data_IF_150518737702
#
_entry.id   IF_150518737702
#
_cell.length_a   1.000
_cell.length_b   1.000
_cell.length_c   1.000
_cell.angle_alpha   90.00
_cell.angle_beta   90.00
_cell.angle_gamma   90.00
#
_symmetry.space_group_name_H-M   'P 1'
#
loop_
_entity.id
_entity.type
_entity.pdbx_description
1 polymer ?
#
# COMPACT_ATOMS: atom_id res chain seq x y z
N UNK A 1 -10.08 27.33 0.80
CA UNK A 1 -8.79 26.44 1.41
C UNK A 1 -10.07 25.38 0.60
N UNK A 2 -10.18 24.44 0.67
CA UNK A 2 -10.90 23.16 0.21
C UNK A 2 -10.76 21.99 1.23
N UNK A 3 -11.28 21.32 2.07
CA UNK A 3 -11.21 20.32 2.60
C UNK A 3 -11.85 19.02 2.05
N UNK A 4 -11.59 17.59 2.24
CA UNK A 4 -11.91 16.67 2.14
C UNK A 4 -12.66 15.80 3.67
N UNK A 5 -13.46 15.69 3.46
CA UNK A 5 -14.35 14.90 4.76
C UNK A 5 -14.62 13.28 4.46
N UNK A 6 -13.70 12.95 5.13
CA UNK A 6 -13.92 10.91 5.00
C UNK A 6 -14.31 9.81 6.28
N UNK A 7 -15.82 9.23 6.06
CA UNK A 7 -16.05 8.87 6.52
C UNK A 7 -15.43 7.02 6.51
N UNK A 8 -15.09 6.84 7.48
CA UNK A 8 -13.81 5.30 7.63
C UNK A 8 -15.41 4.17 7.76
N UNK A 9 -15.51 3.44 6.94
CA UNK A 9 -15.93 1.77 6.98
C UNK A 9 -15.27 1.40 7.38
N UNK A 10 -14.22 0.79 7.60
CA UNK A 10 -13.30 -0.43 7.35
C UNK A 10 -12.27 -0.53 8.78
N UNK A 11 -12.69 0.32 9.97
CA UNK A 11 -11.69 -0.06 11.20
C UNK A 11 -12.86 0.60 12.18
N UNK A 12 -12.27 0.84 13.19
CA UNK A 12 -12.91 1.22 14.68
C UNK A 12 -12.53 2.56 15.01
N UNK A 13 -13.55 3.82 15.55
CA UNK A 13 -12.94 5.63 16.12
C UNK A 13 -11.85 4.88 16.84
N UNK A 14 -11.49 3.72 17.29
CA UNK A 14 -10.07 3.12 18.63
C UNK A 14 -9.19 3.29 17.73
N UNK A 15 -8.79 3.01 16.42
CA UNK A 15 -7.58 2.93 15.10
C UNK A 15 -7.47 4.67 14.81
N UNK A 16 -8.90 5.14 14.66
CA UNK A 16 -7.93 6.51 14.05
C UNK A 16 -7.32 7.55 14.22
N UNK A 17 -6.87 7.50 15.97
CA UNK A 17 -5.76 8.34 16.07
C UNK A 17 -4.02 7.42 15.87
N UNK A 18 -4.19 6.35 15.15
CA UNK A 18 -3.27 6.04 14.84
C UNK A 18 -2.79 6.59 13.05
N UNK A 19 -4.30 6.93 12.68
CA UNK A 19 -3.90 7.40 10.97
C UNK A 19 -3.59 8.70 10.87
N UNK A 20 -3.77 9.39 11.90
CA UNK A 20 -4.20 10.59 12.53
C UNK A 20 -2.84 10.98 12.77
N UNK A 21 -2.16 10.38 13.65
CA UNK A 21 -0.62 10.37 14.17
C UNK A 21 0.40 10.18 12.83
N UNK A 22 0.26 9.17 12.20
CA UNK A 22 1.11 8.88 11.19
C UNK A 22 1.12 9.96 9.88
N UNK A 23 -0.38 10.29 9.58
CA UNK A 23 -0.42 11.58 8.04
C UNK A 23 0.32 12.61 8.78
N UNK A 24 0.05 13.33 9.91
CA UNK A 24 0.51 14.25 10.81
C UNK A 24 2.04 14.29 11.18
N UNK A 25 2.69 13.29 11.25
CA UNK A 25 4.13 12.97 11.25
C UNK A 25 5.00 13.29 9.98
N UNK A 26 4.11 12.51 8.90
CA UNK A 26 4.70 12.97 7.31
C UNK A 26 4.57 13.93 6.67
N UNK A 27 3.78 15.08 7.21
CA UNK A 27 3.45 16.41 6.96
C UNK A 27 4.20 16.89 7.64
N UNK A 28 4.54 17.05 8.81
CA UNK A 28 5.98 17.61 9.40
C UNK A 28 6.93 17.76 9.12
N UNK A 29 7.53 16.35 8.19
CA UNK A 29 8.52 16.20 7.53
C UNK A 29 8.44 16.86 6.39
N UNK A 30 7.55 17.32 5.82
CA UNK A 30 7.56 18.12 4.30
C UNK A 30 6.93 17.11 3.08
N UNK A 31 6.24 15.45 3.88
CA UNK A 31 5.92 15.14 2.71
C UNK A 31 4.58 15.61 2.23
N UNK A 32 4.12 15.60 0.76
CA UNK A 32 3.14 15.98 0.42
C UNK A 32 1.65 14.78 0.60
N UNK A 33 1.39 15.27 2.21
CA UNK A 33 0.37 14.24 2.58
C UNK A 33 -0.74 15.31 2.71
N UNK A 34 -2.11 14.51 2.67
CA UNK A 34 -3.36 15.23 3.35
C UNK A 34 -2.78 15.59 5.16
N UNK A 35 -3.23 16.82 5.40
CA UNK A 35 -3.28 16.97 6.41
C UNK A 35 -3.97 17.35 7.17
N UNK A 36 -4.27 16.19 8.25
CA UNK A 36 -5.81 16.52 9.23
C UNK A 36 -5.43 17.79 9.52
N UNK A 37 -7.33 17.74 9.87
CA UNK A 37 -7.70 19.00 10.37
C UNK A 37 -8.19 18.46 12.06
N UNK A 38 -7.73 19.62 12.86
CA UNK A 38 -8.29 19.35 14.63
C UNK A 38 -9.97 19.67 14.44
N UNK A 39 -10.85 18.98 14.63
CA UNK A 39 -11.76 19.48 15.84
C UNK A 39 -11.86 20.79 16.13
N UNK A 40 -12.75 21.45 16.92
CA UNK A 40 -13.00 22.97 17.58
C UNK A 40 -12.28 22.65 18.72
N UNK A 41 -12.39 21.20 19.49
CA UNK A 41 -12.15 20.94 20.77
C UNK A 41 -10.76 20.13 20.80
N UNK A 42 -9.81 20.29 19.54
CA UNK A 42 -8.60 19.86 19.40
C UNK A 42 -8.21 18.47 18.89
N UNK A 43 -9.37 17.27 19.01
CA UNK A 43 -9.35 16.45 18.80
C UNK A 43 -9.34 15.91 17.27
N UNK A 44 -8.39 14.76 16.66
CA UNK A 44 -7.75 14.75 15.13
C UNK A 44 -8.84 14.03 14.46
N UNK A 45 -10.35 13.77 14.96
CA UNK A 45 -11.12 12.77 14.37
C UNK A 45 -12.30 12.98 15.33
N UNK A 46 -13.46 13.00 14.35
CA UNK A 46 -14.75 12.93 15.15
C UNK A 46 -15.66 11.19 14.20
N UNK A 47 -16.94 11.68 15.33
CA UNK A 47 -18.01 10.25 15.04
C UNK A 47 -19.00 11.10 13.75
N UNK A 48 -19.51 10.81 12.65
CA UNK A 48 -20.12 11.00 11.99
C UNK A 48 -21.31 10.29 11.39
N UNK A 49 -22.73 9.77 11.63
CA UNK A 49 -23.06 8.90 11.65
C UNK A 49 -22.90 7.43 12.02
N UNK A 50 -22.02 7.17 12.96
CA UNK A 50 -22.19 6.20 14.03
C UNK A 50 -20.30 5.76 13.24
N UNK A 51 -19.63 6.37 12.74
CA UNK A 51 -18.48 6.17 11.98
C UNK A 51 -17.26 6.89 12.30
N UNK A 52 -16.18 6.57 12.41
CA UNK A 52 -15.06 7.17 12.28
C UNK A 52 -14.97 8.24 11.25
N UNK A 53 -14.36 9.64 11.39
CA UNK A 53 -14.51 10.88 10.46
C UNK A 53 -13.48 11.59 10.33
N UNK A 54 -12.63 11.95 9.42
CA UNK A 54 -11.57 12.84 9.27
C UNK A 54 -11.58 14.07 8.54
N UNK A 55 -11.65 15.34 8.65
CA UNK A 55 -11.22 16.21 8.15
C UNK A 55 -9.97 16.43 7.41
N UNK A 56 -9.53 16.67 6.32
CA UNK A 56 -8.31 16.79 5.85
C UNK A 56 -8.23 17.93 4.71
N UNK A 57 -7.21 18.57 4.31
CA UNK A 57 -6.84 19.54 3.38
C UNK A 57 -7.02 18.73 2.01
N UNK A 58 -7.39 19.34 1.18
CA UNK A 58 -7.61 18.84 -0.15
C UNK A 58 -6.15 19.46 -0.79
N UNK A 59 -5.96 17.98 -1.44
CA UNK A 59 -4.51 18.35 -2.53
C UNK A 59 -4.93 18.43 -3.50
N UNK A 60 -4.18 19.16 -4.44
CA UNK A 60 -4.29 19.58 -5.64
C UNK A 60 -3.64 18.62 -6.76
N UNK A 61 -4.08 18.58 -7.75
CA UNK A 61 -3.97 17.19 -8.72
C UNK A 61 -4.47 16.40 -9.28
N UNK A 62 -4.15 15.62 -9.99
CA UNK A 62 -5.13 14.36 -10.89
C UNK A 62 -4.47 12.71 -10.68
N UNK A 63 -4.87 11.97 -10.18
CA UNK A 63 -3.84 10.33 -10.91
C UNK A 63 -3.76 10.40 -11.87
N UNK A 64 -2.81 9.86 -12.04
CA UNK A 64 -2.12 9.48 -13.69
C UNK A 64 -2.67 8.20 -14.26
N UNK A 65 -2.90 9.04 -15.67
CA UNK A 65 -3.75 7.68 -16.41
C UNK A 65 -2.76 7.00 -17.08
N UNK A 66 -1.54 7.55 -17.36
CA UNK A 66 -0.29 6.88 -18.13
C UNK A 66 1.11 7.47 -17.76
N UNK A 67 1.68 6.03 -16.72
CA UNK A 67 2.42 6.12 -16.13
C UNK A 67 4.04 6.21 -16.71
N UNK A 68 4.72 7.10 -16.51
CA UNK A 68 6.32 6.93 -16.74
C UNK A 68 7.34 7.29 -16.18
N UNK A 69 8.50 7.12 -16.42
CA UNK A 69 9.56 6.27 -15.56
C UNK A 69 10.39 7.92 -14.75
N UNK A 70 9.86 8.97 -14.58
CA UNK A 70 9.92 10.03 -13.88
C UNK A 70 8.55 9.83 -12.80
N UNK A 71 7.26 9.43 -13.30
CA UNK A 71 6.21 9.32 -11.61
C UNK A 71 6.87 8.13 -11.00
N UNK A 72 7.18 7.14 -11.96
CA UNK A 72 7.70 5.80 -10.90
C UNK A 72 8.85 5.95 -10.45
N UNK A 73 10.20 7.11 -10.60
CA UNK A 73 11.09 7.65 -9.75
C UNK A 73 10.57 8.25 -8.52
N UNK A 74 9.65 9.12 -9.03
CA UNK A 74 9.08 9.96 -7.87
C UNK A 74 8.22 9.11 -6.60
N UNK A 75 7.30 8.20 -7.11
CA UNK A 75 6.75 7.07 -5.81
C UNK A 75 7.73 6.38 -4.92
N UNK A 76 9.02 6.21 -5.98
CA UNK A 76 10.20 5.34 -5.31
C UNK A 76 10.59 6.23 -4.32
N UNK A 77 10.87 7.51 -4.31
CA UNK A 77 11.59 8.49 -3.49
C UNK A 77 10.61 9.08 -2.44
N UNK A 78 9.08 8.91 -2.80
CA UNK A 78 8.06 9.15 -1.46
C UNK A 78 7.79 7.78 -0.36
N UNK A 79 8.31 6.63 -1.19
CA UNK A 79 8.48 5.80 0.18
C UNK A 79 9.41 5.67 0.65
N UNK A 80 10.73 6.08 0.08
CA UNK A 80 11.82 5.91 0.98
C UNK A 80 11.95 7.26 2.04
N UNK A 81 11.58 7.90 1.24
CA UNK A 81 11.32 9.45 2.34
C UNK A 81 10.07 9.18 3.67
N UNK A 82 9.20 8.50 3.20
CA UNK A 82 8.14 8.37 3.95
C UNK A 82 8.38 7.78 5.26
N UNK A 83 9.38 6.16 4.91
CA UNK A 83 9.97 5.34 5.72
C UNK A 83 10.84 5.94 6.54
N UNK A 84 11.85 6.67 6.32
CA UNK A 84 12.70 7.23 7.40
C UNK A 84 12.32 7.67 8.51
N UNK A 85 11.33 8.77 8.47
CA UNK A 85 10.45 9.91 9.50
C UNK A 85 9.51 8.61 10.22
N UNK A 86 8.94 7.59 9.44
CA UNK A 86 7.57 6.97 10.58
C UNK A 86 8.71 6.05 10.91
N UNK A 87 9.91 5.89 10.76
CA UNK A 87 11.07 4.62 11.64
C UNK A 87 10.87 5.91 13.66
N UNK A 88 10.88 6.51 13.56
CA UNK A 88 10.79 7.44 14.77
C UNK A 88 9.14 7.78 15.59
N UNK A 89 8.21 7.32 14.84
CA UNK A 89 7.12 7.81 14.86
C UNK A 89 6.26 5.86 16.58
N UNK A 90 6.62 6.45 17.54
CA UNK A 90 6.54 5.98 18.81
C UNK A 90 4.65 5.60 18.27
N UNK A 91 3.89 4.72 17.57
CA UNK A 91 2.67 4.15 17.25
C UNK A 91 3.02 2.98 16.28
N UNK A 92 2.22 1.86 16.22
CA UNK A 92 2.46 1.19 15.64
C UNK A 92 0.65 0.40 15.33
N UNK A 93 0.64 0.14 14.18
CA UNK A 93 -0.50 -0.69 14.27
C UNK A 93 -0.30 -2.16 13.21
N UNK A 94 -0.51 -3.67 13.99
CA UNK A 94 -0.49 -5.09 12.95
C UNK A 94 -0.62 -4.78 12.12
N UNK A 95 -0.41 -5.67 11.09
CA UNK A 95 -0.50 -5.78 9.93
C UNK A 95 -1.97 -6.64 9.57
N UNK A 96 -2.95 -6.02 9.23
CA UNK A 96 -4.51 -6.80 9.53
C UNK A 96 -4.64 -7.73 8.42
N UNK A 97 -3.88 -7.93 7.44
CA UNK A 97 -3.46 -8.72 6.19
C UNK A 97 -2.15 -9.58 6.19
N UNK A 98 -1.79 -10.31 7.04
CA UNK A 98 -0.64 -11.36 7.88
C UNK A 98 -1.13 -12.59 6.98
N UNK A 99 -0.33 -13.38 7.40
CA UNK A 99 -0.24 -15.21 6.82
C UNK A 99 -1.39 -15.70 7.64
N UNK A 100 -1.77 -14.87 8.90
CA UNK A 100 -2.87 -15.85 9.59
C UNK A 100 -4.49 -15.12 8.87
N UNK A 101 -4.49 -14.27 8.67
CA UNK A 101 -5.31 -13.44 7.97
C UNK A 101 -5.45 -14.09 6.63
N UNK A 102 -4.86 -14.35 5.87
CA UNK A 102 -4.40 -14.99 4.18
C UNK A 102 -5.18 -16.25 4.62
N UNK A 103 -4.59 -16.85 5.40
CA UNK A 103 -4.91 -18.49 6.00
C UNK A 103 -6.35 -18.54 6.23
N UNK A 104 -7.01 -17.29 6.75
CA UNK A 104 -8.04 -17.78 7.06
C UNK A 104 -9.46 -17.51 6.48
N UNK A 105 -8.63 -16.17 5.57
CA UNK A 105 -9.51 -15.86 4.52
C UNK A 105 -9.52 -17.53 3.12
N UNK A 106 -8.64 -17.54 3.01
CA UNK A 106 -8.52 -18.66 1.98
C UNK A 106 -9.37 -19.71 2.54
N UNK A 107 -9.61 -20.27 3.52
CA UNK A 107 -10.02 -21.28 4.20
C UNK A 107 -11.80 -20.80 4.00
N UNK A 108 -12.00 -19.70 4.28
CA UNK A 108 -13.81 -19.29 4.74
C UNK A 108 -14.52 -18.97 2.84
N UNK A 109 -12.87 -18.89 1.96
CA UNK A 109 -13.60 -18.45 0.69
C UNK A 109 -13.74 -20.29 -0.36
N UNK A 110 -13.15 -20.92 0.23
CA UNK A 110 -12.51 -22.03 -0.68
C UNK A 110 -13.41 -22.80 -1.14
N UNK A 111 -14.69 -22.69 -0.90
CA UNK A 111 -16.25 -23.55 -1.75
C UNK A 111 -16.15 -22.86 -2.83
N UNK A 112 -15.91 -20.89 -2.92
CA UNK A 112 -15.84 -20.20 -4.29
C UNK A 112 -14.86 -20.69 -5.36
N UNK A 113 -14.06 -21.13 -4.81
CA UNK A 113 -12.65 -20.91 -5.30
C UNK A 113 -12.41 -22.47 -6.08
N UNK A 114 -12.00 -22.24 -7.73
CA UNK A 114 -11.64 -23.06 -8.29
C UNK A 114 -10.34 -24.29 -7.30
N UNK A 115 -10.14 -25.15 -7.86
CA UNK A 115 -8.99 -26.03 -7.16
C UNK A 115 -7.62 -25.51 -8.12
N UNK A 116 -7.16 -24.65 -8.99
CA UNK A 116 -6.22 -23.94 -9.34
C UNK A 116 -6.15 -22.93 -8.41
N UNK A 117 -6.83 -21.73 -8.71
CA UNK A 117 -6.64 -20.97 -7.50
C UNK A 117 -6.52 -20.96 -5.95
N UNK A 118 -6.99 -22.23 -5.29
CA UNK A 118 -6.79 -22.68 -4.42
C UNK A 118 -5.22 -23.13 -4.10
N UNK A 119 -4.86 -24.12 -4.97
CA UNK A 119 -3.50 -24.57 -5.09
C UNK A 119 -2.13 -23.24 -5.11
N UNK A 120 -2.86 -21.80 -5.98
CA UNK A 120 -2.04 -20.96 -6.46
C UNK A 120 -1.67 -19.72 -5.15
N UNK A 121 -3.19 -19.67 -4.53
CA UNK A 121 -3.38 -19.26 -2.79
C UNK A 121 -2.44 -19.91 -1.84
N UNK A 122 -2.44 -20.93 -2.25
CA UNK A 122 -2.15 -21.82 -1.19
C UNK A 122 -0.30 -22.13 -0.98
N UNK A 123 0.28 -21.83 -2.25
CA UNK A 123 1.43 -21.73 -2.61
C UNK A 123 1.97 -20.60 -1.98
N UNK A 124 1.43 -19.45 -2.63
CA UNK A 124 1.69 -17.71 -2.23
C UNK A 124 1.59 -17.58 -1.19
N UNK A 125 0.77 -18.07 -0.21
CA UNK A 125 0.45 -18.56 1.55
C UNK A 125 2.12 -18.69 2.34
N UNK A 126 1.81 -19.92 1.33
CA UNK A 126 3.45 -20.72 2.29
C UNK A 126 4.84 -20.21 1.73
N UNK A 127 5.09 -19.19 1.12
CA UNK A 127 5.92 -18.13 0.38
C UNK A 127 5.73 -16.91 1.18
N UNK A 128 4.80 -15.98 1.86
CA UNK A 128 4.53 -15.72 2.75
C UNK A 128 5.15 -15.67 4.14
N UNK A 129 4.80 -16.90 4.48
CA UNK A 129 5.25 -17.69 6.19
C UNK A 129 6.52 -17.69 5.99
N UNK A 130 7.01 -17.66 4.67
CA UNK A 130 8.66 -17.97 5.00
C UNK A 130 9.24 -16.66 5.10
N UNK A 131 8.66 -15.43 4.06
CA UNK A 131 9.08 -14.16 4.07
C UNK A 131 8.93 -13.39 5.59
N UNK A 132 7.81 -14.22 6.42
CA UNK A 132 7.33 -13.75 7.50
C UNK A 132 8.85 -14.13 8.82
N UNK A 133 9.24 -15.20 8.03
CA UNK A 133 10.30 -15.58 9.38
C UNK A 133 11.81 -15.24 8.98
N UNK A 134 11.89 -14.70 7.82
CA UNK A 134 12.93 -13.86 7.67
C UNK A 134 13.14 -12.39 8.54
N UNK A 135 14.12 -12.20 8.96
CA UNK A 135 14.94 -10.80 9.23
C UNK A 135 14.90 -9.93 8.81
N UNK A 136 14.21 -9.31 7.63
CA UNK A 136 14.05 -8.12 6.95
C UNK A 136 13.45 -7.05 7.59
N UNK A 137 14.56 -5.63 7.22
CA UNK A 137 13.68 -3.90 7.56
C UNK A 137 12.56 -4.26 7.70
N UNK A 138 11.64 -3.60 8.57
CA UNK A 138 10.42 -3.68 8.99
C UNK A 138 10.38 -2.44 9.44
N UNK A 139 8.99 -1.66 9.68
CA UNK A 139 8.84 -0.31 9.74
C UNK A 139 7.34 -0.29 9.68
N UNK A 140 6.54 1.01 9.49
CA UNK A 140 4.99 1.71 9.04
C UNK A 140 5.75 1.24 7.77
N UNK A 141 4.84 1.02 6.88
CA UNK A 141 4.46 0.99 5.71
C UNK A 141 3.11 1.68 5.71
N UNK A 142 2.57 2.47 4.04
CA UNK A 142 1.73 2.72 3.82
C UNK A 142 0.81 1.69 3.14
N UNK A 143 1.13 0.43 2.20
CA UNK A 143 0.26 -0.84 2.65
C UNK A 143 -0.68 -0.87 1.10
N UNK A 144 -0.94 0.70 0.95
CA UNK A 144 -1.73 0.74 -0.56
C UNK A 144 -1.39 1.58 -1.53
N UNK A 145 -0.13 2.15 -1.82
CA UNK A 145 0.32 3.15 -2.43
C UNK A 145 -0.10 2.37 -4.23
N UNK A 146 -1.40 2.19 -4.48
CA UNK A 146 -1.47 2.61 -6.02
C UNK A 146 -1.43 3.62 -7.01
N UNK A 147 -2.22 3.90 -8.18
CA UNK A 147 -1.83 4.93 -8.99
C UNK A 147 -2.89 6.50 -8.44
N UNK A 148 -4.12 5.28 -8.18
CA UNK A 148 -5.44 6.29 -7.60
C UNK A 148 -4.96 6.91 -6.10
N UNK A 149 -3.86 5.93 -5.59
CA UNK A 149 -3.57 7.05 -4.25
C UNK A 149 -2.60 7.95 -4.41
N UNK A 150 -2.42 8.25 -5.41
CA UNK A 150 -1.26 9.42 -5.63
C UNK A 150 -1.39 10.09 -6.52
N UNK A 151 -1.28 11.81 -6.62
CA UNK A 151 -1.58 12.84 -7.12
C UNK A 151 -0.79 14.19 -7.83
N UNK A 152 -0.93 14.01 -9.15
CA UNK A 152 0.47 15.03 -9.84
C UNK A 152 -0.43 16.05 -10.49
N UNK A 153 0.43 16.90 -10.64
CA UNK A 153 -0.06 18.73 -11.39
C UNK A 153 0.45 18.20 -12.95
N UNK A 154 0.14 19.42 -13.52
CA UNK A 154 0.13 19.34 -14.97
C UNK A 154 1.52 19.09 -15.76
N UNK A 155 2.40 19.55 -14.79
CA UNK A 155 3.73 19.02 -15.22
C UNK A 155 4.48 17.69 -14.68
N UNK A 156 3.48 16.81 -13.94
CA UNK A 156 4.25 15.46 -13.99
C UNK A 156 4.68 15.28 -12.18
N UNK A 157 4.39 16.09 -11.36
CA UNK A 157 5.05 16.15 -10.00
C UNK A 157 4.33 15.63 -9.27
N UNK A 158 4.51 14.94 -8.29
CA UNK A 158 4.10 14.42 -7.34
C UNK A 158 3.72 15.82 -6.28
N UNK A 159 2.30 16.11 -6.21
CA UNK A 159 1.62 16.37 -4.94
C UNK A 159 0.73 16.17 -4.12
N UNK A 160 0.50 15.17 -4.15
CA UNK A 160 0.16 13.94 -3.15
C UNK A 160 -0.38 12.68 -2.95
N UNK A 161 -0.25 12.21 -1.64
CA UNK A 161 0.01 10.82 -1.48
C UNK A 161 -1.09 10.55 -0.29
N UNK A 162 -2.61 9.90 -0.80
CA UNK A 162 -3.88 9.45 -0.29
C UNK A 162 -3.61 8.25 0.52
N UNK A 163 -4.77 8.59 1.23
CA UNK A 163 -5.50 7.03 1.72
C UNK A 163 -4.66 6.02 2.70
N UNK A 164 -4.21 6.57 3.49
CA UNK A 164 -2.97 5.87 4.54
C UNK A 164 -3.77 4.68 5.70
N UNK A 165 -4.95 4.40 5.08
CA UNK A 165 -5.58 3.26 5.68
C UNK A 165 -5.33 2.12 5.96
N UNK A 166 -4.72 2.01 5.06
CA UNK A 166 -4.14 0.28 5.13
C UNK A 166 -2.74 0.22 5.55
N UNK A 167 -2.32 1.48 5.68
CA UNK A 167 -0.67 1.72 6.77
C UNK A 167 -0.85 0.91 8.21
N UNK A 168 0.67 0.13 8.10
CA UNK A 168 0.62 -0.93 9.27
C UNK A 168 1.90 -0.99 9.40
N UNK A 169 2.41 -2.05 10.57
CA UNK A 169 3.83 -2.28 10.66
C UNK A 169 4.22 -3.74 9.56
N UNK A 170 4.76 -3.94 8.61
CA UNK A 170 5.29 -4.97 7.88
C UNK A 170 7.14 -4.70 7.63
N UNK A 171 7.65 -5.62 6.35
CA UNK A 171 8.43 -5.63 5.99
C UNK A 171 8.26 -4.50 4.99
N UNK A 172 9.41 -3.21 5.26
CA UNK A 172 9.80 -2.04 4.03
C UNK A 172 9.53 -1.99 2.60
N UNK A 173 10.18 -3.65 2.56
CA UNK A 173 10.11 -4.24 1.00
C UNK A 173 8.60 -4.37 0.38
N UNK A 174 8.22 -4.82 1.19
CA UNK A 174 6.23 -5.07 0.45
C UNK A 174 5.87 -3.92 0.08
N UNK A 175 5.61 -2.59 0.90
CA UNK A 175 5.12 -1.52 0.35
C UNK A 175 6.39 -1.28 -1.10
N UNK A 176 7.48 -1.56 -1.57
CA UNK A 176 8.07 -1.08 -2.68
C UNK A 176 7.10 -2.13 -3.48
N UNK A 177 6.94 -3.27 -3.45
CA UNK A 177 6.57 -4.34 -4.37
C UNK A 177 5.25 -4.39 -4.56
N UNK A 178 4.38 -3.59 -3.81
CA UNK A 178 3.23 -3.45 -4.32
C UNK A 178 2.95 -2.29 -4.96
N UNK A 179 4.04 -1.15 -4.40
CA UNK A 179 3.70 -0.14 -5.68
C UNK A 179 4.50 -0.26 -7.01
N UNK A 180 5.42 -1.60 -7.07
CA UNK A 180 5.61 -1.72 -8.77
C UNK A 180 4.42 -2.98 -9.21
N UNK A 181 3.33 -3.23 -8.02
CA UNK A 181 2.80 -4.62 -8.90
C UNK A 181 1.29 -3.83 -9.70
N UNK A 182 1.65 -2.18 -8.84
CA UNK A 182 0.46 -1.40 -9.94
C UNK A 182 0.98 -0.53 -10.69
N UNK A 183 2.09 0.17 -10.49
CA UNK A 183 2.77 1.38 -11.09
C UNK A 183 3.71 0.82 -12.25
N UNK A 184 4.33 -0.16 -12.22
CA UNK A 184 5.04 -1.05 -13.34
C UNK A 184 4.39 -1.81 -14.36
N UNK A 185 2.69 -2.17 -13.96
CA UNK A 185 2.41 -2.92 -14.62
C UNK A 185 1.91 -2.63 -15.95
N UNK A 186 2.29 -3.23 -17.32
CA UNK A 186 1.88 -3.15 -18.51
C UNK A 186 -0.04 -3.48 -18.74
N UNK A 187 0.03 -3.15 -19.81
CA UNK A 187 -1.86 -3.79 -20.33
C UNK A 187 -1.73 -4.63 -20.35
N UNK A 188 -0.67 -5.51 -20.85
CA UNK A 188 -0.65 -7.19 -20.82
C UNK A 188 -0.87 -8.14 -19.60
N UNK A 189 -0.63 -7.41 -18.32
CA UNK A 189 -0.28 -7.86 -16.86
C UNK A 189 0.96 -8.07 -16.51
N UNK A 190 1.94 -7.97 -17.16
CA UNK A 190 3.40 -8.19 -16.92
C UNK A 190 3.81 -6.56 -16.71
N UNK A 191 4.63 -6.98 -15.46
CA UNK A 191 5.75 -5.66 -15.10
C UNK A 191 6.81 -5.38 -15.77
N UNK A 192 6.84 -3.68 -16.47
CA UNK A 192 7.81 -3.09 -17.29
C UNK A 192 9.34 -3.36 -16.03
N UNK A 193 10.08 -3.95 -16.59
CA UNK A 193 11.67 -4.07 -15.92
C UNK A 193 11.72 -2.85 -15.37
N UNK A 194 12.38 -1.55 -16.97
CA UNK A 194 12.61 -0.32 -17.09
C UNK A 194 11.74 0.83 -15.50
N UNK A 195 10.33 0.29 -15.92
CA UNK A 195 9.46 1.37 -14.91
C UNK A 195 10.27 0.73 -13.40
N UNK A 196 10.43 -0.91 -13.08
CA UNK A 196 10.15 -1.40 -11.70
C UNK A 196 11.61 -0.81 -11.23
N UNK A 197 12.67 -0.70 -12.47
CA UNK A 197 14.24 -0.36 -11.93
C UNK A 197 14.50 0.90 -11.49
N UNK A 198 13.33 1.92 -12.07
CA UNK A 198 13.35 3.52 -12.23
C UNK A 198 12.34 3.32 -10.68
N UNK A 199 11.57 2.93 -10.33
CA UNK A 199 10.82 3.23 -9.38
C UNK A 199 11.84 2.40 -8.05
N UNK A 200 12.62 1.69 -8.32
CA UNK A 200 13.84 0.99 -6.71
C UNK A 200 14.57 2.26 -7.01
N UNK A 201 15.31 2.36 -8.18
CA UNK A 201 16.50 3.69 -7.93
C UNK A 201 15.90 4.93 -6.97
N UNK A 202 14.66 5.60 -7.30
CA UNK A 202 14.16 6.35 -6.19
C UNK A 202 13.81 6.41 -4.88
N UNK A 203 13.14 5.18 -4.85
CA UNK A 203 13.55 4.55 -3.36
C UNK A 203 14.98 5.23 -2.55
N UNK A 204 15.90 4.13 -3.16
CA UNK A 204 17.50 3.90 -3.20
C UNK A 204 17.95 5.43 -2.98
N UNK A 205 17.62 6.40 -3.66
CA UNK A 205 18.45 7.71 -3.47
C UNK A 205 18.15 8.14 -1.55
N UNK A 206 16.64 7.49 -1.36
CA UNK A 206 16.87 7.96 0.27
C UNK A 206 17.35 6.96 1.22
N UNK A 207 16.92 5.62 0.80
CA UNK A 207 17.28 4.41 1.97
C UNK A 207 17.76 3.51 0.75
N UNK A 208 19.02 3.02 0.53
CA UNK A 208 19.35 2.23 -0.10
C UNK A 208 18.72 0.28 0.48
N UNK A 209 18.75 -0.63 -0.76
CA UNK A 209 17.88 -1.46 -0.08
C UNK A 209 18.65 -2.71 0.29
N UNK A 210 18.74 -3.36 1.20
CA UNK A 210 19.78 -4.40 1.61
C UNK A 210 19.64 -5.84 0.72
N UNK A 211 20.72 -6.45 0.75
CA UNK A 211 20.84 -7.82 -0.07
C UNK A 211 19.64 -8.75 -0.03
N UNK A 212 19.13 -8.82 1.19
CA UNK A 212 18.15 -9.46 1.20
C UNK A 212 16.97 -9.13 1.15
N UNK A 213 16.84 -7.70 0.95
CA UNK A 213 15.39 -6.76 0.63
C UNK A 213 15.06 -7.14 -0.91
N UNK A 214 16.18 -6.92 -1.41
CA UNK A 214 16.52 -7.13 -3.26
C UNK A 214 16.35 -8.41 -3.41
N UNK A 215 16.75 -9.24 -2.75
CA UNK A 215 16.59 -10.57 -3.20
C UNK A 215 14.70 -11.26 -2.96
N UNK A 216 14.17 -10.72 -1.86
CA UNK A 216 13.05 -11.01 -1.30
C UNK A 216 12.14 -9.93 -2.61
N UNK A 217 12.52 -8.88 -3.24
CA UNK A 217 11.17 -8.58 -3.98
C UNK A 217 10.33 -8.99 -4.68
N UNK A 218 10.94 -9.97 -5.36
CA UNK A 218 9.79 -10.63 -6.09
C UNK A 218 8.69 -11.91 -5.83
N UNK A 219 9.36 -12.31 -4.18
CA UNK A 219 8.29 -12.86 -3.54
C UNK A 219 7.58 -11.96 -2.81
N UNK A 220 7.99 -10.84 -2.29
CA UNK A 220 6.63 -9.92 -1.86
C UNK A 220 6.37 -9.01 -3.02
N UNK A 221 6.08 -8.96 -3.91
CA UNK A 221 5.11 -8.78 -4.99
C UNK A 221 4.04 -9.86 -5.20
N UNK A 222 4.67 -10.89 -5.18
CA UNK A 222 3.87 -12.29 -4.95
C UNK A 222 3.19 -12.16 -4.13
N UNK A 223 3.63 -11.41 -2.95
CA UNK A 223 2.42 -11.37 -1.87
C UNK A 223 1.60 -10.36 -1.40
N UNK A 224 1.87 -9.79 -2.25
CA UNK A 224 1.13 -8.17 -2.63
C UNK A 224 0.20 -8.81 -3.44
N UNK A 225 0.34 -9.74 -4.43
CA UNK A 225 -1.01 -10.09 -5.66
C UNK A 225 -1.59 -10.59 -4.86
N UNK A 226 -1.15 -11.61 -4.16
CA UNK A 226 -1.78 -12.95 -2.90
C UNK A 226 -3.00 -11.89 -2.20
N UNK A 227 -2.37 -11.34 -1.59
CA UNK A 227 -2.95 -10.40 -0.46
C UNK A 227 -4.46 -9.76 -1.08
N UNK A 228 -4.27 -8.78 -2.26
CA UNK A 228 -4.67 -7.93 -2.85
C UNK A 228 -6.20 -9.31 -3.88
N UNK A 229 -5.76 -10.63 -4.20
CA UNK A 229 -6.38 -11.35 -4.73
C UNK A 229 -7.27 -11.69 -4.01
N UNK A 230 -7.05 -11.75 -2.22
CA UNK A 230 -8.03 -12.62 -1.25
C UNK A 230 -8.80 -11.26 -1.01
N UNK A 231 -8.55 -10.27 -0.62
CA UNK A 231 -9.48 -9.24 -0.54
C UNK A 231 -10.40 -8.97 -1.42
N UNK A 232 -10.46 -8.69 -3.05
CA UNK A 232 -10.69 -8.81 -3.76
C UNK A 232 -12.24 -10.07 -4.23
N UNK A 233 -11.95 -10.97 -3.48
CA UNK A 233 -12.49 -11.81 -3.66
C UNK A 233 -13.52 -12.20 -2.56
N UNK A 234 -13.26 -10.92 -1.37
CA UNK A 234 -14.18 -10.80 -0.54
C UNK A 234 -14.99 -10.01 -0.79
N UNK A 235 -14.76 -8.57 -1.38
CA UNK A 235 -15.50 -7.62 -2.29
C UNK A 235 -16.59 -8.19 -2.97
N UNK A 236 -17.97 -7.27 -2.34
CA UNK A 236 -18.95 -7.60 -3.33
C UNK A 236 -19.30 -6.89 -4.59
N UNK A 237 -18.33 -6.12 -4.48
CA UNK A 237 -18.32 -4.90 -5.61
C UNK A 237 -16.88 -5.71 -6.71
N UNK A 238 -17.17 -4.94 -8.07
CA UNK A 238 -16.47 -5.44 -9.18
C UNK A 238 -15.16 -4.73 -8.82
N UNK A 239 -13.86 -4.79 -8.73
CA UNK A 239 -13.20 -4.65 -8.39
C UNK A 239 -12.36 -3.96 -10.07
N UNK A 240 -11.94 -2.84 -9.97
CA UNK A 240 -11.04 -2.67 -11.27
C UNK A 240 -10.34 -3.59 -11.70
N UNK A 241 -9.79 -4.41 -10.63
CA UNK A 241 -8.51 -5.78 -11.02
C UNK A 241 -9.49 -6.62 -10.68
N UNK A 242 -9.46 -7.61 -11.16
CA UNK A 242 -9.88 -8.61 -10.90
C UNK A 242 -9.44 -9.39 -9.82
N UNK A 243 -9.74 -10.41 -8.83
CA UNK A 243 -8.90 -11.60 -8.24
C UNK A 243 -7.86 -12.28 -9.29
N UNK A 244 -8.38 -13.00 -10.73
CA UNK A 244 -7.61 -13.79 -11.47
C UNK A 244 -6.68 -12.72 -11.67
N UNK A 245 -6.50 -11.75 -12.22
CA UNK A 245 -5.92 -10.66 -12.95
C UNK A 245 -4.64 -10.53 -11.65
N UNK A 246 -4.43 -10.41 -10.22
CA UNK A 246 -3.77 -10.28 -9.22
C UNK A 246 -2.85 -11.86 -9.42
N UNK A 247 -3.85 -13.11 -9.64
CA UNK A 247 -3.02 -14.25 -9.22
C UNK A 247 -2.04 -14.89 -10.54
N UNK A 248 -2.72 -13.74 -11.90
CA UNK A 248 -2.13 -13.88 -12.70
C UNK A 248 -0.93 -13.31 -12.60
N UNK A 249 -0.77 -11.94 -12.47
CA UNK A 249 0.56 -11.09 -11.79
C UNK A 249 1.34 -12.12 -11.07
N UNK A 250 0.96 -12.79 -9.72
CA UNK A 250 1.86 -13.28 -9.01
C UNK A 250 2.31 -14.86 -9.61
N UNK A 251 1.94 -15.22 -10.82
CA UNK A 251 2.64 -16.11 -11.62
C UNK A 251 3.25 -15.84 -12.42
N UNK A 252 3.24 -14.55 -13.22
CA UNK A 252 4.22 -13.88 -14.08
C UNK A 252 5.69 -13.47 -13.64
N UNK A 253 5.38 -13.48 -12.23
CA UNK A 253 6.75 -12.99 -11.44
C UNK A 253 7.61 -14.63 -10.99
N UNK A 254 8.60 -14.48 -11.71
CA UNK A 254 9.78 -15.64 -11.61
C UNK A 254 11.01 -15.71 -10.29
N UNK A 255 10.91 -16.03 -9.70
CA UNK A 255 12.08 -16.22 -8.54
C UNK A 255 13.34 -16.60 -8.69
#
# INVERSE_FOLDING_TARGET
>A
VAYVLTIIEQFDFEEAPFFNKLVSHLFQHGLPVAAPQSTLDGMSSTIFCGKPTFLQSRLEGSHSVMVNEDQCFQIGAFLGNAHKPLGSLKSTRVNPYDSDWMQSTLSGIADRLSDVEKSQLTKLLDEYKRIEAMALPSGLIHGDLFRDNALFDDQGKLTGVIDFYHACHDVLGLDIAIAINDWCQLTTGQIDKALSATLIAGYEQVRPLEKEERQALVQLQRTGAARFALTRFLSGEPPLKSPQAMLQLAESLTV
#
